data_IF_182647363683
#
_entry.id   IF_182647363683
#
_cell.length_a   1.000
_cell.length_b   1.000
_cell.length_c   1.000
_cell.angle_alpha   90.00
_cell.angle_beta   90.00
_cell.angle_gamma   90.00
#
_symmetry.space_group_name_H-M   'P 1'
#
loop_
_entity.id
_entity.type
_entity.pdbx_description
1 polymer ?
#
# COMPACT_ATOMS: atom_id res chain seq x y z
N UNK A 1 -82.63 30.77 20.48
CA UNK A 1 -81.66 29.20 20.83
C UNK A 1 -80.79 29.01 19.85
N UNK A 2 -80.67 29.46 18.80
CA UNK A 2 -79.77 29.34 17.55
C UNK A 2 -78.56 29.37 17.59
N UNK A 3 -77.74 29.70 18.50
CA UNK A 3 -76.09 30.12 18.32
C UNK A 3 -75.23 28.26 18.74
N UNK A 4 -75.84 27.82 19.46
CA UNK A 4 -75.27 26.07 19.85
C UNK A 4 -75.33 25.41 18.75
N UNK A 5 -76.01 25.50 17.63
CA UNK A 5 -75.07 24.35 16.42
C UNK A 5 -74.26 24.69 15.48
N UNK A 6 -74.32 25.92 15.62
CA UNK A 6 -73.04 26.44 14.44
C UNK A 6 -71.72 26.02 15.66
N UNK A 7 -71.84 25.92 16.87
CA UNK A 7 -70.65 26.20 17.48
C UNK A 7 -70.11 24.98 17.89
N UNK A 8 -71.27 23.41 17.82
CA UNK A 8 -70.79 22.68 17.88
C UNK A 8 -70.26 21.70 16.44
N UNK A 9 -70.44 22.73 14.93
CA UNK A 9 -70.07 22.34 13.91
C UNK A 9 -68.66 22.68 13.59
N UNK A 10 -68.31 24.10 14.09
CA UNK A 10 -67.13 24.73 14.29
C UNK A 10 -65.76 23.89 15.08
N UNK A 11 -66.06 23.24 16.43
CA UNK A 11 -65.77 22.60 16.86
C UNK A 11 -65.23 21.27 16.25
N UNK A 12 -66.17 20.72 15.59
CA UNK A 12 -66.23 19.06 14.55
C UNK A 12 -64.79 19.44 13.75
N UNK A 13 -65.07 20.86 13.22
CA UNK A 13 -63.75 20.91 12.17
C UNK A 13 -62.47 20.93 12.70
N UNK A 14 -62.28 21.96 13.80
CA UNK A 14 -61.44 22.06 14.93
C UNK A 14 -61.13 20.85 15.31
N UNK A 15 -61.62 19.68 15.87
CA UNK A 15 -60.93 18.42 16.12
C UNK A 15 -60.70 17.81 14.85
N UNK A 16 -61.26 17.73 13.47
CA UNK A 16 -60.90 17.04 12.21
C UNK A 16 -59.46 17.92 11.66
N UNK A 17 -59.18 18.79 11.89
CA UNK A 17 -57.89 19.70 11.70
C UNK A 17 -57.04 19.41 12.81
N UNK A 18 -57.18 19.26 13.65
CA UNK A 18 -56.41 18.47 15.05
C UNK A 18 -55.63 17.49 14.63
N UNK A 19 -56.70 16.38 14.49
CA UNK A 19 -56.19 14.78 13.65
C UNK A 19 -55.63 14.86 13.07
N UNK A 20 -55.57 15.64 11.59
CA UNK A 20 -54.57 15.93 10.09
C UNK A 20 -53.69 16.16 10.96
N UNK A 21 -53.16 17.29 11.99
CA UNK A 21 -51.78 17.89 12.24
C UNK A 21 -51.43 17.03 12.62
N UNK A 22 -52.10 15.75 13.82
CA UNK A 22 -51.21 14.70 15.00
C UNK A 22 -51.35 13.74 13.88
N UNK A 23 -51.64 13.54 13.31
CA UNK A 23 -51.63 12.45 11.87
C UNK A 23 -50.14 12.99 11.00
N UNK A 24 -49.62 14.06 10.74
CA UNK A 24 -48.97 14.52 9.97
C UNK A 24 -47.75 14.94 10.81
N UNK A 25 -47.71 15.17 12.06
CA UNK A 25 -46.59 15.18 13.14
C UNK A 25 -46.21 13.88 13.53
N UNK A 26 -46.78 12.93 13.89
CA UNK A 26 -46.43 11.23 14.45
C UNK A 26 -45.54 11.11 12.62
N UNK A 27 -46.13 11.04 11.87
CA UNK A 27 -45.15 10.82 10.29
C UNK A 27 -43.84 11.76 10.10
N UNK A 28 -43.90 12.62 10.83
CA UNK A 28 -42.61 13.46 10.61
C UNK A 28 -41.64 13.43 11.54
N UNK A 29 -41.89 12.71 12.98
CA UNK A 29 -41.31 11.93 13.80
C UNK A 29 -41.27 10.82 13.29
N UNK A 30 -41.59 9.97 12.75
CA UNK A 30 -41.22 8.50 12.28
C UNK A 30 -40.27 8.59 11.05
N UNK A 31 -40.13 9.74 10.34
CA UNK A 31 -39.32 10.12 9.34
C UNK A 31 -38.01 10.61 9.89
N UNK A 32 -38.04 11.48 11.01
CA UNK A 32 -36.88 11.80 11.89
C UNK A 32 -35.98 10.35 12.40
N UNK A 33 -36.78 9.41 12.83
CA UNK A 33 -36.69 8.59 14.04
C UNK A 33 -35.66 7.49 12.73
N UNK A 34 -36.32 7.45 11.78
CA UNK A 34 -35.63 5.95 11.02
C UNK A 34 -34.58 6.83 10.01
N UNK A 35 -34.49 8.20 9.97
CA UNK A 35 -32.80 9.01 9.00
C UNK A 35 -32.11 9.10 10.56
N UNK A 36 -32.22 8.85 11.82
CA UNK A 36 -31.32 8.37 12.84
C UNK A 36 -30.98 7.03 12.48
N UNK A 37 -31.91 6.14 12.63
CA UNK A 37 -31.25 4.74 12.87
C UNK A 37 -30.19 4.43 11.38
N UNK A 38 -30.89 4.98 10.04
CA UNK A 38 -30.02 4.57 9.08
C UNK A 38 -28.81 5.36 9.19
N UNK A 39 -28.52 6.38 9.93
CA UNK A 39 -27.16 7.19 10.22
C UNK A 39 -26.32 6.74 11.17
N UNK A 40 -27.13 5.48 12.10
CA UNK A 40 -25.92 4.49 12.93
C UNK A 40 -25.85 3.48 11.84
N UNK A 41 -26.40 2.88 11.17
CA UNK A 41 -26.09 2.12 10.33
C UNK A 41 -24.73 2.11 9.79
N UNK A 42 -25.47 3.28 8.77
CA UNK A 42 -24.16 3.79 8.01
C UNK A 42 -22.73 3.87 8.68
N UNK A 43 -22.33 4.92 9.64
CA UNK A 43 -21.59 4.84 10.34
C UNK A 43 -20.62 3.34 11.08
N UNK A 44 -21.80 2.26 11.17
CA UNK A 44 -21.15 1.19 11.61
C UNK A 44 -20.86 0.55 10.48
N UNK A 45 -21.41 0.66 9.24
CA UNK A 45 -20.88 0.36 7.91
C UNK A 45 -19.15 1.00 7.26
N UNK A 46 -19.36 1.78 7.72
CA UNK A 46 -17.72 2.73 7.66
C UNK A 46 -16.89 2.35 8.60
N UNK A 47 -17.29 2.29 9.87
CA UNK A 47 -16.24 1.27 10.73
C UNK A 47 -15.81 0.12 10.43
N UNK A 48 -16.24 -0.77 10.16
CA UNK A 48 -16.35 -2.08 9.33
C UNK A 48 -15.49 -1.94 8.36
N UNK A 49 -15.87 -1.34 7.34
CA UNK A 49 -14.54 -1.18 6.04
C UNK A 49 -13.73 -0.52 6.58
N UNK A 50 -13.22 0.55 7.92
CA UNK A 50 -11.53 0.52 8.19
C UNK A 50 -11.10 -0.55 8.71
N UNK A 51 -12.01 -0.74 9.17
CA UNK A 51 -11.42 -2.39 10.02
C UNK A 51 -11.14 -3.69 9.49
N UNK A 52 -11.65 -3.64 8.23
CA UNK A 52 -11.55 -4.86 7.16
C UNK A 52 -9.98 -4.04 6.27
N UNK A 53 -9.90 -2.36 5.69
CA UNK A 53 -8.71 -1.78 5.25
C UNK A 53 -7.58 -2.36 5.99
N UNK A 54 -7.55 -2.01 7.33
CA UNK A 54 -6.53 -2.16 8.51
C UNK A 54 -6.13 -4.11 8.40
N UNK A 55 -7.24 -4.83 8.38
CA UNK A 55 -6.67 -6.08 8.59
C UNK A 55 -6.48 -6.64 7.17
N UNK A 56 -6.63 -6.24 6.15
CA UNK A 56 -6.32 -6.39 4.90
C UNK A 56 -4.94 -5.67 4.50
N UNK A 57 -4.17 -4.69 5.39
CA UNK A 57 -2.66 -4.13 5.19
C UNK A 57 -2.19 -5.05 5.85
N UNK A 58 -2.38 -4.89 6.65
CA UNK A 58 -1.83 -6.33 8.00
C UNK A 58 -1.50 -7.88 7.40
N UNK A 59 -2.37 -8.17 6.52
CA UNK A 59 -2.28 -9.44 6.21
C UNK A 59 -1.48 -9.21 4.51
N UNK A 60 -1.31 -8.16 3.87
CA UNK A 60 -0.43 -8.08 2.91
C UNK A 60 0.73 -7.95 3.42
N UNK A 61 1.19 -6.85 4.21
CA UNK A 61 2.51 -6.69 5.10
C UNK A 61 3.22 -8.17 5.18
N UNK A 62 2.00 -8.93 5.95
CA UNK A 62 2.54 -10.04 6.59
C UNK A 62 2.96 -11.43 5.33
N UNK A 63 2.51 -11.28 4.87
CA UNK A 63 2.29 -12.35 3.66
C UNK A 63 3.38 -12.15 2.29
N UNK A 64 3.71 -11.34 2.20
CA UNK A 64 4.09 -10.34 1.54
C UNK A 64 5.65 -10.85 1.89
N UNK A 65 6.30 -10.44 3.04
CA UNK A 65 7.46 -10.93 4.00
C UNK A 65 7.50 -12.42 3.67
N UNK A 66 6.93 -13.61 3.83
CA UNK A 66 6.73 -14.46 3.94
C UNK A 66 7.04 -14.95 2.49
N UNK A 67 6.35 -14.58 1.44
CA UNK A 67 6.55 -14.87 -0.07
C UNK A 67 8.00 -14.53 -0.49
N UNK A 68 8.80 -13.27 -0.07
CA UNK A 68 9.54 -12.65 -0.30
C UNK A 68 10.88 -13.97 0.00
N UNK A 69 10.68 -14.20 1.37
CA UNK A 69 11.86 -14.73 2.32
C UNK A 69 11.71 -16.57 1.22
N UNK A 70 10.49 -17.17 1.12
CA UNK A 70 10.29 -18.34 0.03
C UNK A 70 10.80 -17.82 -1.39
N UNK A 71 10.86 -16.97 -1.91
CA UNK A 71 11.39 -16.66 -3.21
C UNK A 71 12.66 -16.43 -2.92
N UNK A 72 13.69 -15.81 -2.10
CA UNK A 72 14.95 -15.94 -1.69
C UNK A 72 15.32 -16.86 -1.52
N UNK A 73 14.94 -18.12 -0.47
CA UNK A 73 15.43 -19.26 -0.35
C UNK A 73 15.40 -20.19 -1.51
N UNK A 74 14.20 -19.97 -2.38
CA UNK A 74 13.90 -21.10 -3.81
C UNK A 74 14.87 -20.98 -4.94
N UNK A 75 14.74 -19.03 -5.28
CA UNK A 75 15.24 -19.25 -6.40
C UNK A 75 17.10 -18.36 -6.09
N UNK A 76 17.42 -18.08 -4.69
CA UNK A 76 18.72 -16.98 -4.56
C UNK A 76 19.03 -18.04 -3.56
N UNK A 77 19.03 -19.06 -3.02
CA UNK A 77 19.55 -19.88 -1.66
C UNK A 77 19.72 -18.65 -0.90
N UNK A 78 19.13 -17.61 -1.27
CA UNK A 78 19.31 -16.85 0.52
C UNK A 78 18.43 -16.78 1.65
N UNK A 79 19.35 -17.15 2.56
CA UNK A 79 18.95 -17.08 4.04
C UNK A 79 19.26 -16.08 4.75
N UNK A 80 18.31 -15.71 5.66
CA UNK A 80 18.64 -14.33 6.83
C UNK A 80 20.05 -14.63 7.32
N UNK A 81 21.20 -14.05 7.67
CA UNK A 81 22.30 -14.70 8.43
C UNK A 81 21.65 -15.28 9.74
N UNK A 82 22.13 -16.32 10.13
CA UNK A 82 21.84 -16.56 11.61
C UNK A 82 22.75 -15.90 12.91
N UNK A 83 22.16 -15.94 14.30
CA UNK A 83 22.69 -15.19 15.16
C UNK A 83 24.14 -15.18 15.15
N UNK A 84 24.57 -16.61 15.13
CA UNK A 84 26.31 -17.21 15.02
C UNK A 84 27.02 -16.52 14.34
N UNK A 85 26.50 -16.28 13.03
CA UNK A 85 27.44 -15.53 11.82
C UNK A 85 27.83 -14.21 12.67
N UNK A 86 27.53 -13.51 12.96
CA UNK A 86 27.46 -12.01 13.44
C UNK A 86 28.57 -12.33 14.36
N UNK A 87 29.39 -11.30 14.91
CA UNK A 87 30.30 -10.88 15.40
C UNK A 87 29.97 -10.04 16.66
N UNK A 88 29.98 -10.21 17.78
CA UNK A 88 29.42 -9.57 19.16
C UNK A 88 30.40 -8.38 19.58
N UNK A 89 31.70 -8.43 18.94
CA UNK A 89 32.83 -7.39 19.55
C UNK A 89 33.88 -7.21 18.39
N UNK A 90 34.29 -6.03 18.07
CA UNK A 90 35.60 -5.51 17.52
C UNK A 90 36.62 -6.29 17.63
N UNK A 91 37.14 -6.79 18.62
CA UNK A 91 38.23 -7.75 19.05
C UNK A 91 38.02 -8.99 18.73
N UNK A 92 36.32 -9.64 18.10
CA UNK A 92 36.49 -10.68 16.88
C UNK A 92 36.70 -9.88 16.13
N UNK A 93 36.12 -8.60 15.23
CA UNK A 93 36.30 -8.22 14.28
C UNK A 93 38.36 -8.44 13.94
N UNK A 94 38.88 -7.77 14.57
CA UNK A 94 40.18 -7.55 14.51
C UNK A 94 40.90 -9.12 14.31
N UNK A 95 40.50 -10.13 15.00
CA UNK A 95 41.14 -11.21 14.53
C UNK A 95 40.96 -12.09 12.93
N UNK A 96 39.46 -11.45 12.61
CA UNK A 96 39.64 -11.64 10.88
C UNK A 96 40.44 -10.82 10.20
N UNK A 97 40.94 -9.66 11.16
CA UNK A 97 41.84 -8.72 10.17
C UNK A 97 43.46 -9.58 9.59
N UNK A 98 43.82 -10.55 10.81
CA UNK A 98 44.91 -10.83 11.01
C UNK A 98 45.37 -11.93 9.75
N UNK A 99 46.59 -11.79 9.20
CA UNK A 99 47.42 -12.30 7.91
C UNK A 99 46.78 -14.02 8.22
N UNK A 100 46.58 -14.69 7.52
CA UNK A 100 45.89 -16.05 6.83
C UNK A 100 47.59 -16.63 7.24
N UNK A 101 47.37 -17.63 8.36
CA UNK A 101 48.23 -18.74 8.69
C UNK A 101 48.48 -19.49 7.72
N UNK A 102 50.41 -19.84 7.08
CA UNK A 102 51.06 -20.75 6.66
C UNK A 102 49.63 -22.22 6.74
N UNK A 103 49.54 -22.59 5.35
CA UNK A 103 48.54 -24.06 5.34
C UNK A 103 47.01 -23.42 5.17
N UNK A 104 46.36 -22.02 5.42
CA UNK A 104 45.02 -22.07 5.24
C UNK A 104 44.56 -22.83 4.18
N UNK A 105 43.11 -22.91 4.02
CA UNK A 105 42.25 -23.79 3.08
C UNK A 105 42.11 -22.33 2.24
N UNK A 106 42.16 -22.67 0.75
CA UNK A 106 41.61 -21.53 -0.17
C UNK A 106 40.10 -20.86 -0.13
N UNK A 107 40.11 -19.70 -0.10
CA UNK A 107 38.35 -19.26 0.34
C UNK A 107 37.94 -19.69 -0.36
N UNK A 108 36.03 -20.03 -0.12
CA UNK A 108 35.33 -20.22 -0.97
C UNK A 108 34.48 -18.72 -1.16
N UNK A 109 35.09 -18.65 -2.64
CA UNK A 109 34.54 -17.93 -3.35
C UNK A 109 32.93 -17.90 -4.02
N UNK A 110 32.03 -17.32 -2.88
CA UNK A 110 31.12 -16.79 -2.98
C UNK A 110 30.63 -16.68 -4.71
N UNK A 111 30.01 -16.80 -5.51
CA UNK A 111 29.86 -16.13 -6.76
C UNK A 111 29.14 -14.65 -6.71
N UNK A 112 30.15 -13.85 -6.36
CA UNK A 112 29.11 -12.46 -6.96
C UNK A 112 29.18 -12.22 -7.66
N UNK A 113 28.06 -11.43 -8.31
CA UNK A 113 28.52 -10.84 -9.78
C UNK A 113 29.40 -10.23 -10.29
N UNK A 114 30.31 -10.25 -11.12
CA UNK A 114 31.52 -10.02 -11.64
C UNK A 114 31.40 -8.52 -11.78
N UNK A 115 31.13 -7.43 -10.76
CA UNK A 115 31.81 -6.07 -10.95
C UNK A 115 33.08 -5.90 -10.82
N UNK A 116 33.53 -5.58 -12.02
CA UNK A 116 35.10 -5.90 -12.36
C UNK A 116 35.79 -5.22 -11.01
N UNK A 117 37.09 -5.69 -10.89
CA UNK A 117 37.69 -5.17 -9.76
C UNK A 117 37.47 -3.82 -9.33
N UNK A 118 37.37 -3.61 -7.76
CA UNK A 118 36.85 -2.70 -6.83
C UNK A 118 38.43 -1.97 -6.51
N UNK A 119 39.17 -1.30 -7.38
CA UNK A 119 40.43 -0.44 -6.95
C UNK A 119 39.57 0.46 -5.73
N UNK A 120 39.96 -0.29 -4.17
CA UNK A 120 39.20 0.08 -3.28
C UNK A 120 39.95 1.29 -2.61
N UNK A 121 41.19 1.94 -3.23
CA UNK A 121 42.19 2.66 -2.57
C UNK A 121 41.75 4.45 -3.03
N UNK A 122 40.24 4.33 -4.29
CA UNK A 122 39.68 5.47 -4.67
C UNK A 122 38.65 6.09 -4.08
N UNK A 123 37.34 4.91 -4.17
CA UNK A 123 36.22 4.90 -4.13
C UNK A 123 35.52 6.01 -3.27
N UNK A 124 36.11 6.14 -1.88
CA UNK A 124 35.70 6.61 -0.60
C UNK A 124 36.26 7.83 -0.67
N UNK A 125 37.80 8.55 -0.64
CA UNK A 125 37.99 9.57 -0.71
C UNK A 125 37.38 10.64 -2.35
N UNK A 126 36.55 9.47 -3.22
CA UNK A 126 36.09 10.34 -4.35
C UNK A 126 34.72 10.62 -3.79
N UNK A 127 34.50 10.47 -3.27
CA UNK A 127 33.21 10.59 -2.44
C UNK A 127 33.24 11.59 -1.69
N UNK A 128 34.05 11.89 -0.74
CA UNK A 128 34.27 12.86 0.41
C UNK A 128 34.76 14.00 -0.15
N UNK A 129 35.21 14.36 -1.54
CA UNK A 129 36.35 15.60 -2.02
C UNK A 129 35.13 15.83 -2.90
N UNK A 130 34.20 16.27 -3.17
CA UNK A 130 33.57 16.98 -4.01
C UNK A 130 31.72 18.10 -3.02
N UNK A 131 32.27 19.02 -2.49
CA UNK A 131 31.42 20.07 -2.70
C UNK A 131 31.72 21.01 -3.36
N UNK A 132 32.07 21.04 -4.20
CA UNK A 132 32.78 22.40 -5.31
C UNK A 132 32.58 22.25 -6.28
N UNK A 133 31.62 21.90 -7.08
CA UNK A 133 31.31 22.84 -8.64
C UNK A 133 32.09 21.89 -9.80
N UNK A 134 31.76 21.21 -10.67
CA UNK A 134 31.71 21.23 -11.92
C UNK A 134 30.87 20.27 -12.33
N UNK A 135 29.89 20.29 -13.50
CA UNK A 135 28.77 19.10 -13.96
C UNK A 135 29.81 18.10 -14.53
N UNK A 136 30.16 16.99 -14.38
CA UNK A 136 30.49 15.60 -14.73
C UNK A 136 30.38 15.14 -16.17
N UNK A 137 31.12 15.69 -17.08
CA UNK A 137 31.24 15.25 -18.60
C UNK A 137 31.43 13.91 -18.94
N UNK A 138 29.81 13.14 -19.23
CA UNK A 138 29.67 11.89 -19.29
C UNK A 138 30.35 11.25 -20.66
N UNK A 139 31.96 10.31 -20.07
CA UNK A 139 32.35 9.31 -20.91
C UNK A 139 31.39 8.49 -21.49
N UNK A 140 30.77 8.36 -22.92
CA UNK A 140 30.08 7.81 -23.75
C UNK A 140 30.77 6.39 -24.44
N UNK A 141 30.28 5.18 -23.27
CA UNK A 141 31.03 3.92 -23.66
C UNK A 141 29.85 3.39 -24.99
N UNK A 142 30.26 2.93 -25.63
CA UNK A 142 29.16 2.52 -27.21
C UNK A 142 29.39 1.17 -27.32
N UNK A 143 28.82 0.48 -26.02
CA UNK A 143 27.99 -0.90 -25.72
C UNK A 143 27.04 -1.38 -25.27
N UNK A 144 26.50 -2.12 -26.86
CA UNK A 144 24.91 -2.28 -26.95
C UNK A 144 24.48 -3.55 -25.29
N UNK A 145 23.94 -2.69 -25.06
CA UNK A 145 23.42 -3.93 -23.39
C UNK A 145 21.82 -4.18 -23.71
N UNK A 146 21.53 -5.34 -23.44
CA UNK A 146 20.04 -6.34 -23.41
C UNK A 146 19.85 -5.59 -22.52
N UNK A 147 19.71 -4.84 -21.04
CA UNK A 147 18.89 -4.37 -20.36
C UNK A 147 17.94 -2.67 -20.70
N UNK A 148 18.80 -2.25 -22.10
CA UNK A 148 17.68 -1.38 -22.87
C UNK A 148 16.41 -1.84 -23.56
N UNK A 149 16.23 -3.06 -24.01
CA UNK A 149 15.60 -4.11 -24.26
C UNK A 149 14.51 -4.04 -23.19
N UNK A 150 14.75 -4.45 -22.33
CA UNK A 150 13.57 -4.32 -20.88
C UNK A 150 12.87 -3.13 -20.67
N UNK A 151 13.57 -2.27 -20.54
CA UNK A 151 13.33 -1.25 -19.90
C UNK A 151 12.36 -0.36 -20.64
N UNK A 152 12.62 -0.76 -22.26
CA UNK A 152 11.57 -0.22 -23.47
C UNK A 152 10.60 -0.97 -23.26
N UNK A 153 10.54 -2.18 -23.32
CA UNK A 153 9.22 -3.01 -22.88
C UNK A 153 8.32 -2.90 -22.13
N UNK A 154 9.00 -2.49 -20.51
CA UNK A 154 7.24 -2.50 -19.95
C UNK A 154 7.57 -0.57 -19.72
N UNK A 155 8.27 0.34 -20.36
CA UNK A 155 7.65 1.61 -20.33
C UNK A 155 6.60 1.89 -21.39
N UNK A 156 6.72 0.99 -22.79
CA UNK A 156 6.24 0.97 -23.82
C UNK A 156 4.63 0.06 -23.22
N UNK A 157 4.75 -0.63 -22.25
CA UNK A 157 3.43 -1.47 -21.72
C UNK A 157 2.65 -0.96 -20.77
N UNK A 158 3.14 0.09 -20.19
CA UNK A 158 2.26 1.80 -19.53
C UNK A 158 2.06 2.65 -19.91
N UNK A 159 2.78 2.88 -21.17
CA UNK A 159 2.33 3.95 -21.97
C UNK A 159 0.88 3.56 -23.62
N UNK A 160 0.87 2.03 -23.62
CA UNK A 160 -0.56 2.00 -24.39
C UNK A 160 -1.12 2.48 -23.50
N UNK A 161 -2.86 3.08 -23.36
CA UNK A 161 -3.65 2.82 -23.13
C UNK A 161 -4.50 1.53 -23.12
N UNK A 162 -4.49 0.98 -21.93
CA UNK A 162 -5.61 -0.39 -21.92
C UNK A 162 -7.31 0.45 -22.52
N UNK A 163 -6.96 -0.15 -23.54
CA UNK A 163 -8.32 -0.25 -24.48
C UNK A 163 -9.02 -1.87 -23.66
N UNK A 164 -9.74 -1.47 -22.11
CA UNK A 164 -10.61 -2.16 -21.93
C UNK A 164 -11.91 -1.96 -22.85
N UNK A 165 -12.13 -2.94 -23.72
CA UNK A 165 -13.26 -2.95 -24.48
C UNK A 165 -13.80 -3.49 -23.18
N UNK A 166 -14.93 -2.74 -23.41
CA UNK A 166 -16.50 -2.90 -22.10
C UNK A 166 -17.24 -3.24 -23.29
N UNK A 167 -17.27 -4.52 -23.86
CA UNK A 167 -18.10 -5.22 -24.67
C UNK A 167 -19.56 -5.05 -23.82
N UNK A 168 -19.96 -3.95 -24.46
CA UNK A 168 -21.46 -3.49 -23.76
C UNK A 168 -21.93 -5.05 -24.36
N UNK A 169 -22.79 -6.08 -23.67
CA UNK A 169 -23.68 -7.05 -23.76
C UNK A 169 -25.00 -5.89 -23.30
N UNK A 170 -25.54 -5.93 -24.81
CA UNK A 170 -27.37 -5.49 -25.65
C UNK A 170 -27.72 -6.90 -24.39
N UNK A 171 -28.43 -6.69 -23.34
CA UNK A 171 -30.10 -7.53 -23.04
C UNK A 171 -31.03 -7.14 -23.85
N UNK A 172 -31.25 -7.84 -25.19
CA UNK A 172 -32.73 -8.10 -25.74
C UNK A 172 -33.33 -9.05 -24.87
N UNK A 173 -34.41 -8.58 -24.10
CA UNK A 173 -35.74 -9.33 -24.26
C UNK A 173 -36.92 -8.68 -22.99
#
# INVERSE_FOLDING_TARGET
MMAHTSRLRQIGWLALLAVCVAIFLALTFKVNAVKSDVRIVERQIIAAERSKQMLETEFQTRANQHQLADWNRVEFGYSAPRADQYLEQERQLAALGTPRGIGAPQPIRVAMADNGPIEEEGLFEDWLGDDDAEPTRMVKSRGADPSRRIASSLAQRLAQPASVSVAAAEVAQ
#
